data_IF_255211004039
#
_entry.id   IF_255211004039
#
_cell.length_a   1.000
_cell.length_b   1.000
_cell.length_c   1.000
_cell.angle_alpha   90.00
_cell.angle_beta   90.00
_cell.angle_gamma   90.00
#
_symmetry.space_group_name_H-M   'P 1'
#
loop_
_entity.id
_entity.type
_entity.pdbx_description
1 polymer ?
#
# COMPACT_ATOMS: atom_id res chain seq x y z
N UNK A 1 9.65 33.90 -0.50
CA UNK A 1 9.43 32.78 -1.02
C UNK A 1 8.21 33.18 -1.98
N UNK A 2 8.11 33.03 -3.19
CA UNK A 2 6.72 33.84 -4.07
C UNK A 2 5.91 32.34 -3.95
N UNK A 3 4.43 32.68 -3.78
CA UNK A 3 3.43 31.76 -3.92
C UNK A 3 2.85 31.20 -5.40
N UNK A 4 2.67 29.87 -5.27
CA UNK A 4 2.69 28.97 -6.52
C UNK A 4 1.47 29.44 -7.42
N UNK A 5 1.73 30.38 -8.38
CA UNK A 5 0.54 30.08 -9.40
C UNK A 5 -0.39 29.60 -10.01
N UNK A 6 -1.33 30.00 -10.36
CA UNK A 6 -2.41 29.04 -10.84
C UNK A 6 -2.03 28.26 -12.44
N UNK A 7 -0.85 29.02 -13.12
CA UNK A 7 -0.50 27.98 -14.36
C UNK A 7 0.78 27.32 -14.07
N UNK A 8 1.92 27.89 -13.61
CA UNK A 8 2.87 27.03 -12.08
C UNK A 8 1.92 25.42 -11.95
N UNK A 9 0.68 25.54 -11.15
CA UNK A 9 0.02 24.33 -10.75
C UNK A 9 -0.57 23.80 -11.65
N UNK A 10 -0.66 24.31 -12.97
CA UNK A 10 -1.71 23.44 -13.73
C UNK A 10 -0.66 22.44 -14.61
N UNK A 11 1.12 23.55 -14.93
CA UNK A 11 1.97 22.69 -15.08
C UNK A 11 2.81 22.05 -14.77
N UNK A 12 3.05 22.03 -13.70
CA UNK A 12 3.95 20.96 -12.40
C UNK A 12 2.68 19.62 -12.39
N UNK A 13 1.11 19.59 -12.28
CA UNK A 13 0.39 18.50 -11.99
C UNK A 13 0.54 18.13 -13.58
N UNK A 14 0.53 18.72 -14.46
CA UNK A 14 0.85 17.88 -16.01
C UNK A 14 2.23 16.78 -15.68
N UNK A 15 3.50 17.47 -15.16
CA UNK A 15 4.55 17.09 -15.65
C UNK A 15 4.50 15.81 -14.39
N UNK A 16 4.38 15.99 -12.74
CA UNK A 16 4.23 15.11 -12.29
C UNK A 16 3.02 13.66 -12.63
N UNK A 17 2.18 14.21 -13.58
CA UNK A 17 1.06 12.91 -13.85
C UNK A 17 2.33 12.56 -15.77
N UNK A 18 3.14 13.09 -16.11
CA UNK A 18 3.78 12.97 -17.21
C UNK A 18 4.78 11.77 -16.20
N UNK A 19 5.27 12.15 -15.64
CA UNK A 19 7.14 11.04 -14.73
C UNK A 19 6.11 10.37 -13.80
N UNK A 20 4.85 10.17 -13.28
CA UNK A 20 4.15 8.95 -12.00
C UNK A 20 3.30 8.91 -12.56
N UNK A 21 2.01 9.17 -13.20
CA UNK A 21 0.88 8.68 -13.06
C UNK A 21 -0.02 9.19 -11.89
N UNK A 22 0.58 9.99 -11.31
CA UNK A 22 0.03 10.43 -10.11
C UNK A 22 -1.10 12.13 -10.57
N UNK A 23 -2.35 11.61 -10.94
CA UNK A 23 -3.31 12.37 -10.90
C UNK A 23 -3.53 13.63 -9.66
N UNK A 24 -3.11 14.64 -9.69
CA UNK A 24 -3.34 15.55 -8.82
C UNK A 24 -4.75 16.39 -9.14
N UNK A 25 -5.52 16.73 -8.70
CA UNK A 25 -6.56 16.98 -8.63
C UNK A 25 -6.50 19.04 -8.53
N UNK A 26 -7.61 19.85 -8.80
CA UNK A 26 -7.09 21.12 -8.03
C UNK A 26 -7.30 21.54 -6.74
N UNK A 27 -8.16 20.22 -6.19
CA UNK A 27 -7.72 20.74 -4.52
C UNK A 27 -6.60 20.19 -3.94
N UNK A 28 -6.41 19.35 -4.66
CA UNK A 28 -4.70 18.98 -4.24
C UNK A 28 -3.42 19.96 -4.64
N UNK A 29 -3.80 20.97 -5.20
CA UNK A 29 -2.65 22.00 -5.74
C UNK A 29 -1.91 22.31 -4.16
N UNK A 30 -2.28 22.61 -3.56
CA UNK A 30 -1.22 22.47 -2.44
C UNK A 30 -0.57 21.36 -1.72
N UNK A 31 -0.13 20.28 -2.32
CA UNK A 31 0.59 19.40 -2.07
C UNK A 31 1.78 19.70 -3.05
N UNK A 32 1.65 20.42 -3.96
CA UNK A 32 3.20 20.53 -4.56
C UNK A 32 3.31 21.76 -3.90
N UNK A 33 3.06 22.86 -3.74
CA UNK A 33 3.63 24.05 -3.01
C UNK A 33 4.63 23.18 -1.48
N UNK A 34 3.48 22.46 -0.85
CA UNK A 34 4.29 22.07 0.65
C UNK A 34 5.44 21.28 0.09
N UNK A 35 5.44 19.82 -0.43
CA UNK A 35 6.35 19.10 -0.58
C UNK A 35 7.64 19.39 -2.12
N UNK A 36 7.33 20.16 -2.65
CA UNK A 36 8.28 20.85 -3.71
C UNK A 36 9.30 22.39 -3.41
N UNK A 37 8.53 22.78 -2.01
CA UNK A 37 9.57 23.98 -1.43
C UNK A 37 10.81 23.55 -0.85
N UNK A 38 11.09 21.85 -0.43
CA UNK A 38 12.40 21.37 -0.19
C UNK A 38 13.70 21.82 -1.33
N UNK A 39 12.84 21.02 -2.46
CA UNK A 39 13.68 21.13 -3.47
C UNK A 39 13.93 22.28 -4.61
N UNK A 40 12.82 23.79 -4.00
CA UNK A 40 13.22 25.17 -4.88
C UNK A 40 14.07 25.72 -4.19
N UNK A 41 14.63 25.40 -2.61
CA UNK A 41 15.52 25.46 -1.44
C UNK A 41 16.52 24.94 -1.99
N UNK A 42 16.60 23.98 -2.33
CA UNK A 42 18.04 22.81 -2.96
C UNK A 42 18.69 22.94 -4.42
N UNK A 43 17.97 23.52 -5.07
CA UNK A 43 18.14 23.83 -6.56
C UNK A 43 17.94 25.68 -6.58
N UNK A 44 18.57 26.18 -5.53
CA UNK A 44 18.02 27.47 -5.50
C UNK A 44 17.45 28.65 -6.80
N UNK A 45 15.95 27.86 -6.93
CA UNK A 45 14.78 27.82 -7.56
C UNK A 45 14.01 29.60 -7.69
N UNK A 46 14.09 30.28 -8.25
CA UNK A 46 13.25 31.63 -7.47
C UNK A 46 11.77 31.57 -7.80
N UNK A 47 11.42 30.51 -8.91
CA UNK A 47 9.77 30.27 -9.20
C UNK A 47 9.97 28.97 -9.55
N UNK A 48 8.37 28.18 -9.18
CA UNK A 48 8.34 26.87 -9.91
C UNK A 48 8.22 26.45 -11.41
N UNK A 49 8.16 27.60 -12.04
CA UNK A 49 8.35 27.49 -13.88
C UNK A 49 9.71 27.19 -13.94
N UNK A 50 10.89 27.68 -13.07
CA UNK A 50 12.12 27.70 -12.99
C UNK A 50 12.72 26.30 -12.83
N UNK A 51 12.10 25.55 -11.63
CA UNK A 51 12.50 24.35 -11.15
C UNK A 51 11.76 23.34 -11.86
N UNK A 52 10.68 23.50 -12.43
CA UNK A 52 10.28 22.67 -13.81
C UNK A 52 11.47 22.80 -15.38
N UNK A 53 11.93 24.22 -15.33
CA UNK A 53 12.82 24.13 -16.54
C UNK A 53 14.47 23.13 -16.12
N UNK A 54 14.58 23.48 -14.75
CA UNK A 54 15.68 22.83 -14.68
C UNK A 54 15.43 21.20 -14.62
N UNK A 55 14.11 20.93 -13.98
CA UNK A 55 14.07 19.43 -14.21
C UNK A 55 13.84 18.93 -15.39
N UNK A 56 13.33 19.74 -16.30
CA UNK A 56 13.24 19.28 -17.90
C UNK A 56 14.31 19.19 -18.55
N UNK A 57 15.40 19.91 -18.32
CA UNK A 57 16.86 19.89 -18.61
C UNK A 57 17.86 19.63 -17.91
N UNK A 58 17.73 18.65 -16.87
CA UNK A 58 18.21 17.23 -16.19
C UNK A 58 18.77 16.71 -16.97
N UNK A 59 19.74 15.93 -17.90
CA UNK A 59 19.91 15.13 -18.01
C UNK A 59 20.15 13.77 -17.43
N UNK A 60 20.58 14.12 -16.13
CA UNK A 60 20.83 12.59 -15.05
C UNK A 60 19.62 11.93 -14.66
N UNK A 61 18.11 13.10 -14.83
CA UNK A 61 17.00 12.59 -14.34
C UNK A 61 16.85 12.59 -12.45
N UNK A 62 17.74 13.19 -12.16
CA UNK A 62 17.79 13.40 -10.23
C UNK A 62 16.57 14.26 -10.16
N UNK A 63 16.83 15.21 -10.50
CA UNK A 63 15.26 16.37 -10.39
C UNK A 63 13.91 15.37 -10.88
N UNK A 64 14.23 14.83 -11.65
CA UNK A 64 12.66 14.06 -11.27
C UNK A 64 12.05 13.30 -10.59
N UNK A 65 13.60 11.92 -9.97
CA UNK A 65 13.49 11.30 -9.46
C UNK A 65 13.24 11.79 -7.83
N UNK A 66 13.37 12.82 -7.47
CA UNK A 66 13.43 13.54 -5.96
C UNK A 66 11.79 14.58 -6.06
N UNK A 67 11.88 14.97 -6.99
CA UNK A 67 10.52 15.20 -7.56
C UNK A 67 9.13 14.28 -7.42
N UNK A 68 9.47 13.20 -7.71
CA UNK A 68 8.22 12.04 -7.76
C UNK A 68 8.42 11.51 -6.61
N UNK A 69 9.63 11.23 -5.48
CA UNK A 69 9.66 11.03 -4.28
C UNK A 69 9.42 11.92 -2.90
N UNK A 70 9.23 13.41 -3.67
CA UNK A 70 8.74 14.33 -2.64
C UNK A 70 7.10 14.50 -3.20
N UNK A 71 6.31 14.07 -4.14
CA UNK A 71 5.05 14.01 -4.55
C UNK A 71 4.28 12.71 -4.29
N UNK A 72 5.35 11.34 -4.42
CA UNK A 72 4.75 9.99 -3.60
C UNK A 72 4.14 10.29 -2.18
N UNK A 73 3.20 9.82 -1.82
CA UNK A 73 2.91 9.76 -0.43
C UNK A 73 2.91 8.36 0.18
N UNK A 74 3.72 7.85 0.70
CA UNK A 74 4.36 6.89 1.14
C UNK A 74 4.09 6.44 2.35
N UNK A 75 2.59 6.51 2.79
CA UNK A 75 1.78 5.86 3.49
C UNK A 75 2.24 4.07 3.97
N UNK A 76 2.63 3.53 4.84
CA UNK A 76 2.45 1.82 4.92
C UNK A 76 3.34 1.46 6.62
N UNK A 77 2.52 0.33 6.74
CA UNK A 77 2.97 -0.14 7.97
C UNK A 77 2.51 -2.00 7.73
N UNK A 78 3.33 -2.28 8.61
CA UNK A 78 3.54 -4.12 8.89
C UNK A 78 2.15 -4.28 8.67
N UNK A 79 1.86 -5.30 8.27
CA UNK A 79 0.54 -5.91 8.31
C UNK A 79 -0.76 -5.12 7.92
N UNK A 80 -0.51 -3.90 7.43
CA UNK A 80 -1.73 -2.70 6.83
C UNK A 80 -2.69 -3.28 6.18
N UNK A 81 -3.98 -2.88 7.48
CA UNK A 81 -5.22 -3.81 7.00
C UNK A 81 -4.87 -5.21 7.56
N UNK A 82 -5.81 -6.02 8.23
CA UNK A 82 -5.41 -7.05 8.58
C UNK A 82 -5.90 -8.65 7.73
N UNK A 83 -6.91 -7.69 7.15
CA UNK A 83 -8.17 -8.90 6.05
C UNK A 83 -7.25 -9.29 4.86
N UNK A 84 -6.09 -8.68 3.82
CA UNK A 84 -5.90 -9.28 2.81
C UNK A 84 -4.21 -10.00 3.12
N UNK A 85 -3.77 -9.95 4.50
CA UNK A 85 -2.59 -10.71 5.38
C UNK A 85 -3.14 -11.94 5.52
N UNK A 86 -4.25 -11.94 6.57
CA UNK A 86 -5.26 -13.00 6.64
C UNK A 86 -5.63 -14.15 5.80
N UNK A 87 -6.18 -12.93 4.07
CA UNK A 87 -7.22 -14.02 3.61
C UNK A 87 -5.71 -14.72 2.68
N UNK A 88 -4.30 -13.75 2.20
CA UNK A 88 -3.24 -14.43 2.16
C UNK A 88 -2.61 -15.78 2.36
N UNK A 89 -3.04 -15.84 3.86
CA UNK A 89 -2.06 -16.76 4.86
C UNK A 89 -3.19 -18.11 4.84
N UNK A 90 -4.72 -17.51 4.63
CA UNK A 90 -5.97 -18.61 5.47
C UNK A 90 -6.29 -19.32 4.04
N UNK A 91 -6.23 -19.06 3.00
CA UNK A 91 -7.02 -19.03 1.51
C UNK A 91 -5.93 -19.19 0.27
N UNK A 92 -5.36 -17.91 -0.13
CA UNK A 92 -4.23 -17.72 -0.99
C UNK A 92 -3.39 -18.57 -1.43
N UNK A 93 -2.65 -18.69 -0.37
CA UNK A 93 -1.68 -19.66 0.00
C UNK A 93 -1.97 -20.85 -0.35
N UNK A 94 -2.72 -21.59 0.78
CA UNK A 94 -2.95 -22.99 0.89
C UNK A 94 -3.53 -23.59 -0.50
N UNK A 95 -4.54 -22.88 -0.94
CA UNK A 95 -5.14 -23.37 -2.62
C UNK A 95 -3.93 -23.54 -3.39
N UNK A 96 -3.19 -22.48 -3.61
CA UNK A 96 -1.81 -22.37 -4.09
C UNK A 96 -0.76 -23.63 -4.29
N UNK A 97 -0.61 -24.06 -3.15
CA UNK A 97 0.32 -25.19 -2.72
C UNK A 97 -0.69 -26.09 -2.52
N UNK A 98 -1.77 -26.03 -2.84
CA UNK A 98 -2.81 -27.65 -2.72
C UNK A 98 -3.05 -28.03 -4.45
N UNK A 99 -3.25 -26.88 -5.37
CA UNK A 99 -3.46 -27.08 -6.97
C UNK A 99 -1.93 -27.77 -7.48
N UNK A 100 -0.71 -27.03 -6.73
CA UNK A 100 0.81 -27.43 -7.31
C UNK A 100 0.98 -28.46 -6.78
N UNK A 101 0.83 -29.31 -5.54
CA UNK A 101 1.68 -30.34 -4.80
C UNK A 101 1.70 -31.05 -5.81
N UNK A 102 0.75 -31.66 -6.64
CA UNK A 102 0.87 -33.24 -7.31
C UNK A 102 1.41 -32.52 -8.55
N UNK A 103 1.40 -31.80 -9.47
CA UNK A 103 2.17 -31.39 -10.43
C UNK A 103 4.18 -31.30 -10.32
N UNK A 104 4.37 -30.94 -8.78
CA UNK A 104 5.86 -30.69 -8.30
C UNK A 104 6.40 -31.65 -6.87
N UNK A 105 5.71 -32.78 -7.20
CA UNK A 105 5.89 -33.69 -6.40
C UNK A 105 6.90 -34.17 -5.74
N UNK A 106 7.55 -34.05 -6.90
CA UNK A 106 9.83 -34.41 -6.81
C UNK A 106 10.54 -33.11 -6.97
N UNK A 107 9.97 -32.09 -6.84
CA UNK A 107 10.34 -30.71 -6.89
C UNK A 107 10.02 -29.43 -6.32
N UNK A 108 10.96 -28.19 -5.53
CA UNK A 108 10.39 -27.11 -5.11
C UNK A 108 8.77 -26.73 -5.66
N UNK A 109 7.93 -26.29 -4.96
CA UNK A 109 6.62 -25.81 -5.53
C UNK A 109 7.03 -24.33 -5.74
N UNK A 110 6.77 -24.03 -7.18
CA UNK A 110 7.43 -22.07 -7.39
C UNK A 110 5.88 -21.55 -6.40
N UNK A 111 6.41 -20.44 -5.85
CA UNK A 111 5.54 -19.16 -5.75
C UNK A 111 6.06 -18.05 -5.89
N UNK A 112 5.38 -17.27 -6.88
CA UNK A 112 6.15 -15.88 -7.49
C UNK A 112 4.92 -14.72 -6.77
N UNK A 113 5.29 -13.80 -5.90
CA UNK A 113 4.94 -12.77 -5.74
C UNK A 113 5.03 -11.72 -6.09
N UNK A 114 4.40 -10.69 -6.45
CA UNK A 114 4.79 -9.30 -6.87
C UNK A 114 3.63 -8.23 -5.89
N UNK A 115 4.62 -7.44 -5.02
CA UNK A 115 4.04 -6.54 -4.09
C UNK A 115 4.09 -5.00 -5.40
N UNK A 116 3.05 -4.63 -5.79
CA UNK A 116 3.11 -3.38 -6.94
C UNK A 116 2.66 -2.22 -5.86
N UNK A 117 3.69 -1.29 -6.01
CA UNK A 117 3.70 -0.21 -4.94
C UNK A 117 4.12 -0.30 -3.80
N UNK A 118 5.50 -1.17 -3.32
CA UNK A 118 5.68 -1.51 -1.85
C UNK A 118 6.14 -0.73 -1.32
N UNK A 119 6.12 0.45 -1.75
CA UNK A 119 7.29 1.39 -0.74
C UNK A 119 7.98 1.59 0.32
N UNK A 120 8.04 1.90 1.45
CA UNK A 120 9.30 1.09 2.20
C UNK A 120 9.35 -0.07 2.42
N UNK A 121 8.34 -0.86 2.12
CA UNK A 121 9.09 -2.58 2.15
C UNK A 121 8.33 -3.24 3.02
N UNK A 122 7.41 -2.67 3.75
CA UNK A 122 6.62 -3.61 5.32
C UNK A 122 5.50 -4.15 4.61
N UNK A 123 4.84 -4.57 3.43
CA UNK A 123 4.10 -5.36 2.95
C UNK A 123 4.56 -6.64 2.32
N UNK A 124 5.82 -6.35 1.67
CA UNK A 124 6.62 -7.35 1.46
C UNK A 124 7.13 -8.59 2.68
N UNK A 125 8.06 -7.47 3.32
CA UNK A 125 8.21 -8.05 4.44
C UNK A 125 7.10 -9.00 5.70
N UNK A 126 6.10 -8.42 5.56
CA UNK A 126 4.84 -9.25 6.42
C UNK A 126 4.45 -10.33 4.97
N UNK A 127 4.30 -10.43 4.08
CA UNK A 127 4.45 -11.18 3.21
C UNK A 127 5.54 -12.64 3.29
N UNK A 128 6.78 -12.06 3.23
CA UNK A 128 7.85 -13.42 3.86
C UNK A 128 7.74 -13.57 5.26
N UNK A 129 7.10 -12.98 5.91
CA UNK A 129 7.11 -13.51 7.49
C UNK A 129 5.40 -14.82 7.20
N UNK A 130 4.58 -13.91 6.99
CA UNK A 130 3.54 -15.70 6.17
C UNK A 130 4.07 -16.56 5.80
N UNK A 131 5.01 -16.54 4.92
CA UNK A 131 5.48 -17.65 4.21
C UNK A 131 6.31 -18.20 5.37
N UNK A 132 7.33 -17.60 5.62
CA UNK A 132 8.15 -18.14 6.75
C UNK A 132 7.04 -18.91 7.68
N UNK A 133 6.02 -18.58 8.46
CA UNK A 133 5.41 -18.74 9.64
C UNK A 133 4.59 -19.91 8.70
N UNK A 134 3.81 -19.96 7.90
CA UNK A 134 2.47 -20.76 7.16
C UNK A 134 3.37 -22.22 6.63
N UNK A 135 4.42 -22.03 5.54
CA UNK A 135 5.26 -22.97 4.96
C UNK A 135 5.92 -23.70 5.50
N UNK A 136 6.08 -25.04 6.36
CA UNK A 136 6.92 -25.92 7.01
C UNK A 136 8.28 -25.63 6.60
N UNK A 137 8.69 -26.61 6.19
CA UNK A 137 10.14 -26.54 5.05
C UNK A 137 10.38 -25.86 4.23
N UNK A 138 10.77 -24.32 3.77
CA UNK A 138 10.83 -24.06 2.61
C UNK A 138 11.82 -24.62 1.92
N UNK A 139 12.73 -25.24 2.13
CA UNK A 139 13.10 -25.86 0.59
C UNK A 139 12.48 -26.74 -0.33
N UNK A 140 10.75 -26.95 0.24
CA UNK A 140 10.08 -27.31 -0.62
C UNK A 140 9.71 -26.62 -1.42
N UNK A 141 10.03 -25.53 -1.69
CA UNK A 141 9.46 -24.42 -2.04
C UNK A 141 10.27 -23.37 -2.82
N UNK A 142 10.40 -22.86 -4.23
CA UNK A 142 11.22 -22.09 -5.07
C UNK A 142 10.34 -20.37 -5.08
N UNK A 143 10.69 -20.12 -3.69
CA UNK A 143 9.75 -18.64 -3.70
C UNK A 143 10.35 -17.63 -3.87
N UNK A 144 10.00 -16.54 -4.94
CA UNK A 144 10.60 -15.51 -5.16
C UNK A 144 9.11 -13.99 -4.82
N UNK A 145 10.08 -13.00 -4.10
CA UNK A 145 9.07 -12.03 -3.55
C UNK A 145 9.78 -11.05 -4.52
N UNK A 146 8.97 -9.97 -5.33
CA UNK A 146 9.39 -8.78 -6.07
C UNK A 146 8.81 -7.87 -5.37
N UNK A 147 9.23 -6.94 -4.60
CA UNK A 147 8.79 -5.63 -4.14
C UNK A 147 8.85 -4.52 -5.39
N UNK A 148 8.21 -3.47 -6.04
CA UNK A 148 8.41 -2.74 -6.54
C UNK A 148 7.87 -1.12 -6.02
N UNK A 149 8.40 -0.17 -6.30
CA UNK A 149 8.07 1.05 -5.90
C UNK A 149 8.49 2.18 -7.45
N UNK A 150 7.78 2.96 -7.62
CA UNK A 150 8.31 4.47 -8.32
C UNK A 150 9.48 5.51 -7.19
N UNK A 151 9.51 5.03 -6.28
CA UNK A 151 10.43 6.24 -5.52
C UNK A 151 11.67 5.09 -4.94
N UNK A 152 12.65 5.68 -5.34
CA UNK A 152 13.86 5.44 -5.52
C UNK A 152 14.37 5.35 -4.21
N UNK A 153 14.14 6.36 -2.98
CA UNK A 153 14.58 6.29 -1.47
C UNK A 153 13.81 5.24 -0.77
N UNK A 154 11.86 4.80 -1.05
CA UNK A 154 11.53 3.86 -0.72
C UNK A 154 12.28 2.36 -1.42
N UNK A 155 12.42 2.44 -2.29
CA UNK A 155 13.33 1.04 -2.62
C UNK A 155 14.37 0.74 -1.88
N UNK A 156 15.21 1.86 -1.76
CA UNK A 156 16.36 1.96 -1.33
C UNK A 156 16.57 1.49 0.65
N UNK A 157 15.14 2.35 1.01
CA UNK A 157 14.70 1.69 2.27
C UNK A 157 14.14 0.22 2.43
N UNK A 158 13.30 -0.22 1.48
CA UNK A 158 13.17 -1.45 1.62
C UNK A 158 13.76 -2.25 1.63
N UNK A 159 15.20 -2.33 0.90
CA UNK A 159 16.19 -3.15 0.48
C UNK A 159 17.32 -2.99 1.66
N UNK A 160 17.12 -2.16 2.78
CA UNK A 160 18.48 -1.69 3.31
C UNK A 160 16.96 -2.91 4.60
N UNK A 161 16.07 -2.77 5.04
CA UNK A 161 15.23 -3.55 6.02
C UNK A 161 15.57 -2.90 7.37
N UNK A 162 15.87 -1.18 7.15
CA UNK A 162 15.77 -0.53 8.73
C UNK A 162 14.64 0.36 8.61
N UNK A 163 14.18 0.16 9.93
CA UNK A 163 12.87 1.25 10.56
C UNK A 163 13.35 1.48 11.50
N UNK A 164 12.97 2.54 12.01
CA UNK A 164 13.17 3.08 13.43
C UNK A 164 11.69 2.72 14.00
N UNK A 165 12.00 3.06 15.33
CA UNK A 165 11.05 2.02 16.27
C UNK A 165 9.35 2.22 16.01
N UNK A 166 8.64 3.66 15.90
CA UNK A 166 7.61 3.22 15.36
C UNK A 166 7.07 2.94 14.42
N UNK A 167 7.77 2.80 13.21
CA UNK A 167 7.90 2.06 11.99
C UNK A 167 7.79 0.70 11.65
N UNK A 168 8.65 -0.10 12.57
CA UNK A 168 8.74 -1.27 12.97
C UNK A 168 7.72 -2.20 13.96
N UNK A 169 6.83 -1.15 14.98
CA UNK A 169 5.87 -1.21 15.95
C UNK A 169 4.79 -1.26 15.50
N UNK A 170 4.65 0.07 14.24
CA UNK A 170 2.95 0.28 13.99
C UNK A 170 3.08 -1.21 12.98
N UNK A 171 1.54 -1.74 13.95
CA UNK A 171 1.09 -2.82 13.29
C UNK A 171 1.24 -4.16 12.87
N UNK A 172 2.56 -4.61 14.08
CA UNK A 172 3.40 -5.67 14.16
C UNK A 172 3.31 -6.50 15.31
N UNK A 173 3.09 -7.63 15.50
CA UNK A 173 2.89 -8.02 16.82
C UNK A 173 4.08 -8.35 17.52
N UNK A 174 4.63 -8.10 18.55
CA UNK A 174 5.78 -8.07 19.31
C UNK A 174 6.33 -9.34 19.60
N UNK A 175 5.46 -10.35 19.46
CA UNK A 175 6.25 -11.85 19.93
C UNK A 175 7.10 -11.55 17.54
N UNK A 176 6.04 -11.49 16.78
CA UNK A 176 7.37 -10.87 15.49
C UNK A 176 7.77 -10.33 15.11
N UNK A 177 7.70 -9.49 15.85
CA UNK A 177 8.95 -8.54 15.64
C UNK A 177 10.01 -9.02 16.34
N UNK A 178 9.56 -9.26 17.78
CA UNK A 178 11.60 -9.62 18.34
C UNK A 178 12.00 -11.20 17.39
N UNK A 179 10.87 -12.07 16.93
CA UNK A 179 10.93 -13.13 16.22
C UNK A 179 11.99 -13.18 14.55
N UNK A 180 11.67 -12.15 13.95
CA UNK A 180 12.24 -11.53 12.80
C UNK A 180 12.81 -10.11 12.26
N UNK A 181 13.10 -9.33 13.90
CA UNK A 181 14.44 -8.69 13.45
C UNK A 181 15.14 -8.58 14.83
N UNK A 182 16.03 -7.47 14.19
CA UNK A 182 16.94 -7.36 15.31
C UNK A 182 17.04 -6.04 15.76
N UNK A 183 17.57 -5.56 17.02
CA UNK A 183 18.19 -4.04 16.91
C UNK A 183 19.31 -3.74 16.58
N UNK A 184 18.89 -2.55 16.33
CA UNK A 184 19.93 -1.89 15.43
C UNK A 184 20.06 -0.23 15.24
N UNK A 185 21.34 -0.14 16.02
CA UNK A 185 20.58 1.73 16.87
C UNK A 185 19.24 1.58 17.68
N UNK A 186 18.54 2.85 17.55
CA UNK A 186 17.44 3.21 18.47
C UNK A 186 16.51 2.76 17.37
N UNK A 187 16.82 1.38 16.75
CA UNK A 187 15.67 1.18 15.58
C UNK A 187 16.00 -0.62 15.31
N UNK A 188 15.23 -0.63 14.68
CA UNK A 188 14.94 -2.82 14.30
C UNK A 188 15.33 -2.56 12.59
N UNK A 189 15.86 -3.69 12.23
CA UNK A 189 16.39 -4.27 11.34
C UNK A 189 16.02 -5.72 10.77
N UNK A 190 15.35 -5.76 9.89
CA UNK A 190 14.57 -7.25 9.48
C UNK A 190 15.86 -8.33 9.27
N UNK A 191 15.59 -9.59 9.78
CA UNK A 191 16.54 -10.06 9.77
C UNK A 191 16.93 -11.44 8.71
N UNK A 192 18.30 -11.07 7.66
CA UNK A 192 18.96 -11.54 6.61
C UNK A 192 17.87 -12.86 6.27
N UNK A 193 17.45 -14.08 6.83
CA UNK A 193 16.43 -14.76 6.80
C UNK A 193 15.19 -14.54 5.96
N UNK A 194 14.81 -13.46 6.77
CA UNK A 194 13.65 -12.71 5.99
C UNK A 194 14.34 -11.82 4.64
N UNK A 195 15.00 -11.12 4.90
CA UNK A 195 15.34 -10.27 3.96
C UNK A 195 16.07 -10.58 2.62
N UNK A 196 15.94 -12.29 2.48
CA UNK A 196 16.70 -12.54 1.33
C UNK A 196 15.96 -13.64 0.27
N UNK A 197 14.51 -13.16 1.28
CA UNK A 197 12.91 -13.98 0.16
C UNK A 197 12.85 -12.84 -0.88
N UNK A 198 12.90 -11.83 -0.64
CA UNK A 198 12.66 -10.64 -1.38
C UNK A 198 14.11 -9.73 -2.43
N UNK A 199 13.46 -9.09 -3.40
CA UNK A 199 13.80 -8.19 -4.20
C UNK A 199 13.37 -7.44 -4.49
N UNK A 200 14.13 -6.11 -4.18
CA UNK A 200 13.42 -4.71 -4.22
C UNK A 200 13.92 -4.18 -6.01
N UNK A 201 13.01 -3.48 -7.08
CA UNK A 201 13.13 -2.39 -7.80
C UNK A 201 12.95 -1.13 -7.98
N UNK A 202 13.18 -0.57 -8.74
CA UNK A 202 12.11 0.66 -9.16
C UNK A 202 11.45 -0.20 -10.46
N UNK A 203 10.14 0.59 -10.24
CA UNK A 203 9.22 0.71 -11.65
C UNK A 203 8.14 1.41 -11.60
N UNK A 204 7.90 1.78 -12.52
CA UNK A 204 6.77 3.09 -12.65
C UNK A 204 5.57 2.12 -13.40
N UNK A 205 4.08 2.05 -12.37
CA UNK A 205 3.15 1.14 -13.30
C UNK A 205 2.47 1.43 -14.66
N UNK A 206 2.85 2.87 -14.52
CA UNK A 206 2.48 3.44 -16.26
C UNK A 206 3.26 2.81 -17.39
N UNK A 207 4.88 2.47 -17.09
CA UNK A 207 5.23 1.99 -18.13
C UNK A 207 4.83 0.44 -18.85
N UNK A 208 5.58 -0.02 -20.13
CA UNK A 208 5.73 -1.70 -20.38
C UNK A 208 5.52 -2.31 -19.14
N UNK A 209 4.99 -3.51 -19.01
CA UNK A 209 5.35 -4.77 -17.91
C UNK A 209 6.15 -5.82 -18.43
N UNK A 210 6.77 -5.76 -20.04
CA UNK A 210 8.07 -6.59 -20.44
C UNK A 210 8.90 -6.74 -19.42
N UNK A 211 9.05 -8.48 -19.47
CA UNK A 211 10.56 -8.91 -18.80
C UNK A 211 10.17 -8.81 -17.00
N UNK A 212 8.97 -8.80 -16.53
CA UNK A 212 8.53 -8.70 -15.52
C UNK A 212 8.29 -10.37 -15.05
N UNK A 213 8.23 -11.32 -16.07
CA UNK A 213 7.76 -12.68 -15.84
C UNK A 213 6.21 -13.21 -15.60
N UNK A 214 5.90 -14.26 -15.00
CA UNK A 214 4.56 -14.41 -14.88
C UNK A 214 4.44 -14.37 -12.94
N UNK A 215 3.23 -13.75 -12.22
CA UNK A 215 3.32 -13.93 -10.77
C UNK A 215 2.20 -14.75 -10.53
N UNK A 216 2.22 -15.50 -9.45
CA UNK A 216 1.13 -16.31 -8.91
C UNK A 216 -0.30 -15.64 -7.56
N UNK A 217 0.61 -14.50 -7.14
CA UNK A 217 0.30 -13.35 -6.38
C UNK A 217 0.10 -11.94 -6.63
N UNK A 218 -0.13 -11.47 -6.84
CA UNK A 218 0.27 -9.68 -6.96
C UNK A 218 -0.77 -8.83 -5.66
N UNK A 219 -0.09 -8.28 -5.23
CA UNK A 219 -0.76 -7.19 -4.33
C UNK A 219 -0.37 -5.54 -4.91
N UNK A 220 -1.52 -5.13 -4.95
CA UNK A 220 -1.83 -3.95 -5.65
C UNK A 220 -2.56 -2.89 -4.20
N UNK A 221 -2.22 -2.73 -3.81
CA UNK A 221 -2.35 -1.67 -3.17
C UNK A 221 -2.50 -0.79 -2.34
N UNK A 222 -3.50 -0.03 -2.02
CA UNK A 222 -3.74 1.71 -2.05
C UNK A 222 -2.93 2.35 -2.53
N UNK A 223 -2.74 2.27 -3.59
CA UNK A 223 -1.75 3.47 -4.97
C UNK A 223 -2.42 3.64 -6.15
N UNK A 224 -3.32 2.59 -6.22
CA UNK A 224 -4.79 2.67 -7.72
C UNK A 224 -5.46 3.51 -7.29
N UNK A 225 -5.78 4.47 -6.50
CA UNK A 225 -6.02 5.58 -6.05
C UNK A 225 -5.94 6.67 -6.93
N UNK A 226 -4.64 6.82 -6.63
CA UNK A 226 -4.14 8.13 -7.37
C UNK A 226 -4.05 8.36 -8.68
N UNK A 227 -4.36 7.02 -9.82
CA UNK A 227 -4.46 6.75 -11.09
C UNK A 227 -5.65 7.53 -11.44
N UNK A 228 -5.98 7.83 -12.89
CA UNK A 228 -7.42 8.63 -13.20
C UNK A 228 -8.46 7.29 -13.65
N UNK A 229 -9.24 7.12 -13.83
CA UNK A 229 -10.15 5.73 -14.30
C UNK A 229 -9.46 4.96 -15.75
N UNK A 230 -9.02 5.93 -16.22
CA UNK A 230 -8.32 5.07 -17.72
C UNK A 230 -6.71 4.71 -17.39
N UNK A 231 -6.02 4.94 -17.00
CA UNK A 231 -5.01 4.42 -16.22
C UNK A 231 -5.25 3.37 -15.28
N UNK A 232 -6.19 3.33 -14.41
CA UNK A 232 -6.87 2.93 -13.60
C UNK A 232 -6.76 1.30 -14.18
N UNK A 233 -7.72 1.37 -14.97
CA UNK A 233 -8.30 0.21 -16.06
C UNK A 233 -7.02 -0.01 -16.55
N UNK A 234 -6.24 0.79 -17.35
CA UNK A 234 -4.75 0.23 -18.49
C UNK A 234 -3.77 -0.49 -16.97
N UNK A 235 -3.49 -0.29 -15.93
CA UNK A 235 -2.55 -0.59 -15.09
C UNK A 235 -2.87 -2.24 -15.03
N UNK A 236 -4.43 -2.41 -14.32
CA UNK A 236 -5.32 -3.94 -14.05
C UNK A 236 -5.04 -4.58 -14.95
N UNK A 237 -5.29 -4.33 -16.52
CA UNK A 237 -5.25 -4.79 -17.66
C UNK A 237 -3.70 -5.72 -17.47
N UNK A 238 -2.39 -4.76 -17.62
CA UNK A 238 -1.20 -5.14 -17.61
C UNK A 238 -0.53 -6.11 -16.53
N UNK A 239 -1.83 -5.83 -15.43
CA UNK A 239 -1.79 -6.73 -14.22
C UNK A 239 -1.98 -8.30 -14.60
N UNK A 240 -3.60 -8.03 -15.26
CA UNK A 240 -3.56 -9.48 -15.88
C UNK A 240 -2.42 -10.00 -16.47
N UNK A 241 -2.15 -9.56 -17.28
CA UNK A 241 -1.48 -9.76 -18.60
C UNK A 241 -0.43 -10.75 -17.97
N UNK A 242 0.60 -10.16 -17.13
CA UNK A 242 1.56 -11.16 -15.68
C UNK A 242 1.25 -12.19 -15.28
N UNK A 243 -0.04 -12.34 -14.62
CA UNK A 243 -0.54 -13.27 -14.21
C UNK A 243 -0.64 -14.77 -14.16
N UNK A 244 -0.29 -15.68 -13.74
CA UNK A 244 -1.30 -17.02 -13.80
C UNK A 244 -2.36 -16.93 -13.60
N UNK A 245 -3.01 -18.10 -14.76
CA UNK A 245 -4.58 -17.98 -14.65
C UNK A 245 -5.18 -18.67 -13.83
N UNK A 246 -4.60 -19.23 -12.49
CA UNK A 246 -5.02 -19.51 -11.24
C UNK A 246 -4.54 -18.75 -10.07
N UNK A 247 -3.71 -17.71 -10.85
CA UNK A 247 -3.43 -16.78 -9.76
C UNK A 247 -4.30 -15.77 -9.08
N UNK A 248 -3.93 -15.42 -8.09
CA UNK A 248 -4.59 -13.79 -7.04
C UNK A 248 -4.20 -12.56 -6.88
N UNK A 249 -4.84 -11.76 -7.16
CA UNK A 249 -4.54 -10.39 -7.10
C UNK A 249 -5.72 -9.89 -6.01
N UNK A 250 -4.88 -8.74 -4.98
CA UNK A 250 -4.79 -8.57 -3.47
C UNK A 250 -5.05 -6.93 -3.83
N UNK A 251 -5.87 -6.18 -3.95
CA UNK A 251 -5.88 -4.67 -3.63
C UNK A 251 -6.50 -4.18 -2.39
N UNK A 252 -6.35 -2.87 -1.91
CA UNK A 252 -6.84 -1.76 -0.69
C UNK A 252 -7.88 -2.19 -0.09
N UNK A 253 -8.13 -2.08 0.79
CA UNK A 253 -9.83 -3.27 1.86
C UNK A 253 -10.46 -1.35 1.16
N UNK A 254 -10.35 -0.46 0.80
CA UNK A 254 -11.12 0.31 0.33
C UNK A 254 -11.30 0.20 -1.05
N UNK A 255 -10.68 -0.58 -1.62
CA UNK A 255 -10.92 -0.07 -3.43
C UNK A 255 -11.47 -1.22 -4.06
N UNK A 256 -12.19 -1.15 -5.21
CA UNK A 256 -12.77 -2.36 -6.11
C UNK A 256 -12.03 -2.04 -6.96
N UNK A 257 -12.36 -3.31 -8.36
CA UNK A 257 -12.45 -3.63 -9.71
C UNK A 257 -13.40 -3.02 -10.27
N UNK A 258 -14.99 -3.16 -9.75
CA UNK A 258 -16.05 -3.39 -10.18
C UNK A 258 -16.02 -2.02 -10.87
N UNK A 259 -16.69 -2.27 -12.50
CA UNK A 259 -16.40 -1.25 -12.89
C UNK A 259 -15.59 -0.28 -13.84
N UNK A 260 -13.85 -1.20 -13.54
CA UNK A 260 -12.45 -0.57 -13.79
C UNK A 260 -12.28 -1.78 -15.43
N UNK A 261 -12.32 -2.82 -15.38
CA UNK A 261 -11.89 -3.92 -15.88
C UNK A 261 -13.04 -5.41 -15.73
N UNK A 262 -12.82 -5.82 -17.12
CA UNK A 262 -13.68 -7.18 -17.26
C UNK A 262 -12.57 -8.17 -16.76
N UNK A 263 -10.89 -7.70 -16.61
CA UNK A 263 -10.03 -9.21 -16.98
C UNK A 263 -10.12 -9.79 -15.31
N UNK A 264 -10.64 -9.37 -14.58
CA UNK A 264 -10.74 -9.95 -13.08
C UNK A 264 -12.02 -10.32 -12.72
N UNK A 265 -12.50 -11.63 -12.03
CA UNK A 265 -13.66 -12.31 -11.49
C UNK A 265 -13.58 -12.02 -9.92
N UNK A 266 -14.58 -10.94 -9.29
CA UNK A 266 -13.92 -10.97 -7.85
C UNK A 266 -14.42 -13.02 -7.26
N UNK A 267 -13.57 -13.05 -6.44
CA UNK A 267 -14.00 -14.15 -5.34
C UNK A 267 -13.98 -13.94 -3.85
N UNK A 268 -14.65 -14.45 -3.44
CA UNK A 268 -15.20 -13.98 -1.63
C UNK A 268 -14.81 -15.32 -0.62
N UNK A 269 -13.68 -14.69 0.69
CA UNK A 269 -13.79 -15.59 1.43
C UNK A 269 -13.47 -14.94 2.58
N UNK A 270 -14.64 -15.35 3.27
CA UNK A 270 -15.20 -14.14 4.64
C UNK A 270 -15.87 -13.40 4.21
N UNK A 271 -14.93 -12.20 4.81
CA UNK A 271 -15.40 -10.86 4.51
C UNK A 271 -14.20 -9.79 3.63
N UNK A 272 -13.47 -10.71 2.81
CA UNK A 272 -12.69 -10.39 2.30
C UNK A 272 -12.84 -10.52 0.76
N UNK A 273 -12.26 -9.74 -0.19
CA UNK A 273 -12.61 -9.95 -1.60
C UNK A 273 -11.13 -10.06 -1.74
N UNK A 274 -10.77 -11.24 -3.00
CA UNK A 274 -9.77 -11.38 -4.27
C UNK A 274 -9.81 -11.08 -5.48
N UNK A 275 -9.25 -11.27 -6.40
CA UNK A 275 -9.47 -10.87 -8.02
C UNK A 275 -8.83 -12.05 -8.32
N UNK A 276 -9.19 -12.68 -9.40
CA UNK A 276 -8.76 -14.00 -10.19
C UNK A 276 -8.83 -13.90 -11.38
N UNK A 277 -7.50 -13.68 -12.35
CA UNK A 277 -7.85 -13.25 -14.00
C UNK A 277 -8.94 -14.20 -14.43
N UNK A 278 -9.87 -13.40 -15.21
CA UNK A 278 -10.84 -14.72 -16.61
C UNK A 278 -9.96 -14.63 -17.25
N UNK A 279 -10.36 -16.52 -17.66
CA UNK A 279 -9.79 -17.34 -18.15
C UNK A 279 -10.81 -16.98 -19.53
N UNK A 280 -9.70 -16.36 -20.39
CA UNK A 280 -10.22 -16.19 -21.92
C UNK A 280 -9.24 -17.77 -22.50
N UNK A 281 -10.75 -18.42 -22.56
CA UNK A 281 -10.77 -19.71 -23.54
C UNK A 281 -9.95 -18.75 -25.13
N UNK A 282 -8.80 -19.10 -25.03
CA UNK A 282 -8.31 -19.11 -26.61
C UNK A 282 -8.56 -20.10 -27.21
N UNK A 283 -9.40 -20.23 -28.14
CA UNK A 283 -9.66 -20.97 -29.34
C UNK A 283 -9.23 -21.93 -30.13
N UNK A 284 -7.82 -21.74 -29.72
CA UNK A 284 -6.40 -22.24 -30.36
C UNK A 284 -6.21 -23.76 -29.54
N UNK A 285 -6.76 -25.04 -29.59
CA UNK A 285 -6.38 -26.21 -30.02
C UNK A 285 -5.42 -26.39 -29.18
N UNK A 286 -5.38 -27.31 -28.28
CA UNK A 286 -4.71 -28.23 -28.21
C UNK A 286 -3.41 -27.92 -26.77
N UNK A 287 -3.93 -28.15 -25.31
CA UNK A 287 -3.28 -28.48 -24.21
C UNK A 287 -2.24 -29.33 -24.42
N UNK A 288 -1.22 -28.83 -24.33
CA UNK A 288 0.49 -29.58 -24.22
C UNK A 288 0.54 -29.44 -22.72
N UNK A 289 1.01 -30.58 -21.95
CA UNK A 289 1.44 -30.23 -20.58
C UNK A 289 2.26 -28.90 -20.43
N UNK A 290 2.19 -28.45 -19.23
CA UNK A 290 2.49 -26.99 -18.43
C UNK A 290 4.13 -27.58 -18.47
N UNK A 291 5.31 -27.39 -19.05
CA UNK A 291 6.09 -27.72 -18.86
C UNK A 291 6.55 -26.54 -17.53
N UNK A 292 7.09 -27.23 -16.43
CA UNK A 292 7.70 -26.23 -15.10
C UNK A 292 8.43 -24.93 -15.69
N UNK A 293 8.34 -24.05 -15.97
CA UNK A 293 9.01 -22.92 -16.20
C UNK A 293 10.08 -22.56 -15.02
N UNK A 294 11.38 -21.99 -15.77
CA UNK A 294 12.01 -21.36 -14.53
C UNK A 294 11.97 -20.58 -13.34
N UNK A 295 11.36 -20.05 -12.54
CA UNK A 295 11.64 -19.00 -11.76
C UNK A 295 12.15 -18.18 -12.51
N UNK A 296 12.45 -16.85 -12.38
CA UNK A 296 12.70 -15.52 -12.95
C UNK A 296 13.79 -15.54 -11.35
N UNK A 297 15.59 -16.09 -11.85
CA UNK A 297 16.62 -15.84 -10.75
C UNK A 297 16.81 -14.44 -11.03
N UNK A 298 15.81 -13.33 -10.10
CA UNK A 298 16.62 -12.03 -10.03
C UNK A 298 18.20 -12.12 -9.45
N UNK A 299 19.00 -11.61 -9.70
CA UNK A 299 19.86 -11.43 -9.39
C UNK A 299 19.76 -10.75 -8.03
N UNK A 300 20.28 -10.88 -6.84
CA UNK A 300 20.66 -10.58 -5.50
C UNK A 300 22.31 -10.01 -6.07
N UNK A 301 22.27 -8.35 -5.14
CA UNK A 301 23.17 -7.59 -5.16
C UNK A 301 23.96 -8.35 -4.14
N UNK A 302 24.87 -9.78 -4.78
CA UNK A 302 25.82 -10.17 -3.86
C UNK A 302 26.82 -9.08 -3.58
N UNK A 303 27.02 -8.56 -2.20
CA UNK A 303 28.72 -8.56 -1.99
C UNK A 303 29.25 -8.86 -2.63
N UNK A 304 30.45 -8.31 -3.64
CA UNK A 304 32.09 -9.30 -3.53
C UNK A 304 32.81 -9.29 -2.64
N UNK A 305 32.77 -10.15 -1.74
CA UNK A 305 34.01 -10.65 -1.08
C UNK A 305 35.09 -10.56 -1.52
N UNK A 306 35.49 -9.66 -2.08
CA UNK A 306 37.08 -9.25 -3.31
C UNK A 306 37.81 -10.00 -1.69
N UNK A 307 38.74 -11.37 -1.95
CA UNK A 307 39.94 -11.39 -0.66
C UNK A 307 41.25 -10.96 -1.19
N UNK A 308 42.04 -10.25 -0.31
CA UNK A 308 42.98 -9.68 -0.55
C UNK A 308 43.73 -9.85 -1.28
N UNK A 309 44.07 -8.84 -2.10
CA UNK A 309 44.97 -8.83 -3.50
C UNK A 309 46.31 -7.64 -2.92
N UNK A 310 47.25 -7.73 -3.19
CA UNK A 310 48.38 -6.74 -2.66
C UNK A 310 48.41 -5.76 -2.89
N UNK A 311 48.53 -4.58 -1.99
CA UNK A 311 48.84 -3.30 -1.82
C UNK A 311 50.24 -3.11 -3.00
N UNK A 312 50.31 -2.07 -4.12
CA UNK A 312 51.24 -1.52 -4.76
C UNK A 312 51.93 -0.87 -3.93
N UNK A 313 53.29 -0.21 -3.80
CA UNK A 313 53.89 0.32 -3.05
C UNK A 313 54.18 2.08 -3.74
N UNK A 314 53.36 3.30 -3.15
CA UNK A 314 53.79 4.41 -3.50
C UNK A 314 54.26 5.59 -2.65
N UNK A 315 55.16 5.85 -2.09
CA UNK A 315 56.05 6.63 -1.91
C UNK A 315 55.41 7.96 -1.32
N UNK A 316 56.52 8.12 0.01
CA UNK A 316 56.44 9.75 0.61
C UNK A 316 55.56 10.27 0.84
N UNK A 317 55.84 10.27 2.24
CA UNK A 317 54.35 11.61 2.71
C UNK A 317 54.80 12.61 3.56
N UNK A 318 53.92 14.28 3.22
CA UNK A 318 54.67 15.19 3.82
C UNK A 318 54.22 15.18 5.59
N UNK A 319 54.75 16.05 6.12
CA UNK A 319 55.11 15.95 7.87
C UNK A 319 53.88 16.76 8.22
N UNK A 320 53.74 15.91 9.98
CA UNK A 320 52.68 15.91 10.41
C UNK A 320 52.82 17.50 11.05
N UNK A 321 51.64 18.26 11.86
CA UNK A 321 51.18 19.13 12.19
C UNK A 321 50.91 18.86 14.51
N UNK A 322 51.72 19.23 14.97
CA UNK A 322 51.63 19.08 16.76
C UNK A 322 50.53 19.08 17.24
N UNK A 323 49.67 18.31 17.87
CA UNK A 323 48.52 17.96 18.73
C UNK A 323 48.74 18.91 20.05
N UNK A 324 47.96 19.86 21.03
CA UNK A 324 47.95 20.38 21.87
C UNK A 324 47.93 18.94 22.98
N UNK A 325 48.99 19.16 23.82
CA UNK A 325 48.31 18.90 25.05
C UNK A 325 47.53 19.63 26.38
N UNK A 326 47.30 18.70 27.48
CA UNK A 326 45.98 19.44 27.82
C UNK A 326 46.37 20.35 28.79
N UNK A 327 45.63 21.17 30.08
CA UNK A 327 45.43 21.81 30.67
C UNK A 327 44.85 21.74 31.89
N UNK A 328 45.61 21.20 33.29
CA UNK A 328 44.08 21.23 34.13
C UNK A 328 42.76 21.97 34.78
N UNK A 329 42.03 21.47 35.01
CA UNK A 329 40.90 21.74 36.14
C UNK A 329 41.16 22.67 37.20
N UNK A 330 39.99 23.80 37.60
CA UNK A 330 39.68 23.91 39.10
C UNK A 330 38.47 24.93 38.91
N UNK A 331 37.67 24.57 39.86
CA UNK A 331 36.42 25.09 40.16
C UNK A 331 34.75 25.52 39.55
N UNK A 332 33.86 25.30 39.78
CA UNK A 332 32.86 25.38 41.00
C UNK A 332 32.38 26.76 40.16
N UNK A 333 30.88 26.65 39.90
CA UNK A 333 29.73 26.43 40.96
C UNK A 333 28.23 26.45 39.71
N UNK A 334 26.83 25.74 40.51
CA UNK A 334 26.03 25.29 39.69
C UNK A 334 24.73 26.32 39.06
N UNK A 335 23.96 26.65 37.69
CA UNK A 335 22.96 27.29 37.86
C UNK A 335 21.94 26.40 36.70
N UNK A 336 20.79 26.28 37.97
CA UNK A 336 19.32 26.18 37.25
C UNK A 336 18.93 25.00 35.88
N UNK A 337 18.52 23.71 36.20
CA UNK A 337 17.09 23.56 35.73
C UNK A 337 15.65 24.16 35.53
N UNK A 338 15.67 24.44 34.06
CA UNK A 338 14.14 24.67 34.20
C UNK A 338 13.26 23.59 34.04
N UNK A 339 11.85 23.42 34.63
CA UNK A 339 10.95 22.13 34.68
C UNK A 339 10.15 22.39 33.62
N UNK A 340 9.75 21.04 33.36
CA UNK A 340 8.62 21.13 32.27
C UNK A 340 6.95 21.36 33.07
N UNK A 341 5.95 21.46 33.05
CA UNK A 341 4.90 21.60 33.31
C UNK A 341 3.89 20.25 33.08
N UNK A 342 3.79 20.24 34.57
CA UNK A 342 2.60 18.60 34.47
C UNK A 342 1.55 18.98 34.62
N UNK A 343 1.28 17.50 33.72
CA UNK A 343 -0.05 17.71 33.46
C UNK A 343 -1.23 17.29 34.26
N UNK A 344 -2.36 18.09 34.52
CA UNK A 344 -3.68 17.83 35.70
C UNK A 344 -4.35 16.77 36.05
N UNK A 345 -4.33 16.02 37.03
CA UNK A 345 -4.88 15.02 37.12
C UNK A 345 -6.60 15.34 37.00
N UNK A 346 -7.49 13.86 37.07
CA UNK A 346 -8.76 13.88 37.37
C UNK A 346 -9.40 14.53 38.41
N UNK A 347 -10.74 15.21 38.64
CA UNK A 347 -11.86 15.24 39.80
C UNK A 347 -13.29 14.41 38.88
N UNK A 348 -13.66 14.43 39.92
CA UNK A 348 -15.11 13.47 39.63
C UNK A 348 -16.43 14.82 39.67
N UNK A 349 -17.20 14.83 38.79
CA UNK A 349 -18.44 16.09 39.87
C UNK A 349 -19.31 16.48 38.66
N UNK A 350 -20.63 16.19 38.67
CA UNK A 350 -21.87 17.12 38.06
C UNK A 350 -22.28 17.39 36.91
N UNK A 351 -22.80 16.50 36.03
CA UNK A 351 -23.46 17.22 34.64
C UNK A 351 -24.52 18.30 35.38
N UNK A 352 -24.22 19.35 34.60
CA UNK A 352 -25.45 20.16 34.39
C UNK A 352 -26.07 20.04 32.59
N UNK A 353 -27.39 20.07 32.88
CA UNK A 353 -27.80 20.10 31.19
C UNK A 353 -27.60 21.95 30.72
N UNK A 354 -27.32 22.07 29.92
CA UNK A 354 -27.25 23.54 29.29
C UNK A 354 -28.21 23.27 27.86
N UNK A 355 -29.31 23.52 27.43
CA UNK A 355 -30.07 23.42 25.95
C UNK A 355 -28.75 24.39 25.30
N UNK A 356 -28.89 24.66 24.14
CA UNK A 356 -28.08 25.42 22.82
C UNK A 356 -29.35 26.00 21.44
N UNK A 357 -30.33 27.13 21.58
CA UNK A 357 -31.20 27.40 21.36
C UNK A 357 -30.79 27.43 19.96
N UNK A 358 -32.12 26.91 18.50
CA UNK A 358 -32.05 27.23 17.81
C UNK A 358 -32.61 28.18 16.59
N UNK A 359 -32.17 29.19 15.71
CA UNK A 359 -32.38 30.61 15.42
C UNK A 359 -33.04 30.31 13.69
N UNK A 360 -33.84 30.47 13.92
CA UNK A 360 -34.90 31.29 12.76
C UNK A 360 -35.02 33.11 13.14
N UNK A 361 -35.57 33.53 12.23
CA UNK A 361 -36.14 32.96 11.21
C UNK A 361 -36.38 34.69 10.23
N UNK A 362 -36.87 34.46 8.52
CA UNK A 362 -37.67 35.71 8.07
C UNK A 362 -36.53 36.66 7.34
N UNK A 363 -36.55 37.21 6.15
CA UNK A 363 -37.63 37.26 4.80
C UNK A 363 -37.01 37.59 3.76
N UNK A 364 -38.01 36.78 2.65
CA UNK A 364 -38.39 38.09 1.96
C UNK A 364 -39.94 37.19 1.16
N UNK A 365 -40.52 38.22 0.28
CA UNK A 365 -41.90 37.62 -0.22
C UNK A 365 -41.89 38.02 -1.75
N UNK A 366 -42.66 37.19 -2.46
CA UNK A 366 -43.19 37.03 -3.82
C UNK A 366 -44.41 36.38 -3.89
N UNK A 367 -45.29 37.46 -5.04
CA UNK A 367 -46.88 37.52 -4.97
C UNK A 367 -46.89 36.93 -6.68
N UNK A 368 -48.03 35.93 -6.75
CA UNK A 368 -48.39 35.67 -7.88
C UNK A 368 -49.42 36.25 -8.89
N UNK A 369 -48.90 35.70 -10.38
CA UNK A 369 -49.75 35.89 -11.04
C UNK A 369 -49.74 35.33 -12.88
N UNK A 370 -50.29 34.64 -13.33
CA UNK A 370 -50.85 34.05 -14.43
C UNK A 370 -49.96 34.39 -16.05
N UNK A 371 -50.61 33.77 -16.80
CA UNK A 371 -51.71 32.86 -17.61
C UNK A 371 -51.21 32.44 -18.63
N UNK A 372 -51.77 30.92 -19.54
CA UNK A 372 -52.20 30.61 -20.78
C UNK A 372 -50.92 31.06 -21.90
N UNK A 373 -50.98 29.87 -22.91
CA UNK A 373 -51.30 28.71 -23.86
C UNK A 373 -50.54 28.54 -24.44
N UNK A 374 -50.92 27.60 -25.69
CA UNK A 374 -51.85 26.33 -25.99
C UNK A 374 -51.50 25.44 -26.41
N UNK A 375 -52.13 24.44 -26.34
CA UNK A 375 -51.60 23.01 -27.62
C UNK A 375 -52.16 21.80 -27.41
N UNK A 376 -53.57 21.04 -27.20
CA UNK A 376 -53.36 19.67 -27.57
C UNK A 376 -53.05 18.70 -28.84
N UNK A 377 -52.65 17.48 -28.64
CA UNK A 377 -53.53 16.51 -29.68
C UNK A 377 -53.15 15.43 -28.94
N UNK A 378 -54.52 14.54 -28.66
CA UNK A 378 -54.54 13.43 -28.70
C UNK A 378 -54.17 12.19 -28.39
N UNK A 379 -54.27 11.70 -27.24
CA UNK A 379 -54.54 9.77 -27.11
C UNK A 379 -55.46 9.22 -27.72
N UNK A 380 -55.45 7.70 -28.32
CA UNK A 380 -55.86 6.55 -27.33
C UNK A 380 -55.49 5.59 -26.73
N UNK A 381 -55.31 4.99 -25.46
CA UNK A 381 -55.86 3.66 -25.13
C UNK A 381 -55.19 2.52 -25.57
N UNK A 382 -54.80 1.31 -24.93
CA UNK A 382 -55.53 1.04 -23.53
C UNK A 382 -54.42 -0.10 -22.77
N UNK A 383 -54.76 -0.78 -21.95
CA UNK A 383 -54.50 -1.84 -21.34
C UNK A 383 -53.89 -1.65 -19.45
N UNK A 384 -54.58 -1.82 -18.56
CA UNK A 384 -54.14 -1.81 -17.29
C UNK A 384 -53.78 -3.28 -17.27
N UNK A 385 -53.01 -3.89 -16.45
CA UNK A 385 -52.51 -4.83 -15.52
C UNK A 385 -52.43 -4.15 -14.25
N UNK A 386 -53.70 -4.83 -13.14
CA UNK A 386 -53.09 -4.27 -11.65
C UNK A 386 -52.48 -5.38 -10.87
N UNK A 387 -52.03 -5.44 -9.98
CA UNK A 387 -51.42 -6.60 -9.18
C UNK A 387 -50.79 -5.85 -8.10
N UNK A 388 -51.30 -6.11 -6.38
CA UNK A 388 -50.95 -5.21 -5.28
C UNK A 388 -49.75 -4.82 -4.97
N UNK A 389 -49.27 -3.79 -4.03
CA UNK A 389 -48.67 -3.06 -3.16
C UNK A 389 -49.22 -3.96 -1.89
N UNK A 390 -48.03 -4.90 -1.29
CA UNK A 390 -48.40 -4.90 0.23
C UNK A 390 -47.22 -3.81 1.11
N UNK A 391 -47.61 -3.45 2.45
CA UNK A 391 -47.63 -2.76 3.32
C UNK A 391 -46.03 -3.40 3.82
N UNK A 392 -45.39 -2.24 4.46
CA UNK A 392 -43.47 -3.12 5.12
C UNK A 392 -43.98 -3.70 6.46
N UNK A 393 -43.90 -4.81 6.75
CA UNK A 393 -43.68 -4.98 8.36
C UNK A 393 -43.03 -4.78 8.96
N UNK A 394 -43.04 -3.70 9.98
CA UNK A 394 -41.57 -3.53 10.83
C UNK A 394 -41.34 -4.60 11.49
N UNK A 395 -40.15 -5.13 11.33
CA UNK A 395 -39.52 -6.07 12.63
C UNK A 395 -38.84 -5.31 13.54
N UNK A 396 -38.86 -5.30 14.83
CA UNK A 396 -38.17 -4.86 15.81
C UNK A 396 -37.08 -5.76 16.10
N UNK A 397 -36.08 -5.59 15.84
CA UNK A 397 -34.81 -6.44 16.15
C UNK A 397 -33.92 -6.52 17.45
N UNK A 398 -34.84 -7.50 18.56
CA UNK A 398 -33.82 -6.71 19.50
C UNK A 398 -32.43 -7.26 19.87
N UNK A 399 -32.06 -6.44 20.01
CA UNK A 399 -30.24 -6.84 20.16
C UNK A 399 -29.66 -7.96 21.87
N UNK A 400 -29.49 -8.84 20.95
CA UNK A 400 -28.80 -9.75 22.03
C UNK A 400 -27.53 -9.55 22.42
N UNK A 401 -27.39 -8.82 23.71
CA UNK A 401 -25.59 -8.87 23.86
C UNK A 401 -25.07 -10.41 24.14
N UNK A 402 -23.40 -10.17 23.85
CA UNK A 402 -23.12 -11.13 24.10
C UNK A 402 -23.00 -11.67 25.14
N UNK A 403 -23.57 -13.18 25.60
CA UNK A 403 -23.60 -13.39 26.54
C UNK A 403 -23.20 -14.95 26.72
N UNK A 404 -21.87 -15.37 27.16
CA UNK A 404 -21.57 -16.33 27.96
C UNK A 404 -20.84 -17.82 26.70
N UNK A 405 -19.48 -18.60 27.45
CA UNK A 405 -18.86 -19.68 26.17
C UNK A 405 -19.66 -20.95 26.83
N UNK A 406 -21.23 -21.12 27.99
CA UNK A 406 -21.19 -21.96 28.79
C UNK A 406 -22.62 -22.83 28.01
N UNK A 407 -23.50 -22.09 27.17
CA UNK A 407 -24.48 -22.02 26.51
C UNK A 407 -24.34 -22.94 25.17
N UNK A 408 -23.06 -22.62 24.61
CA UNK A 408 -22.45 -23.36 23.08
C UNK A 408 -22.27 -24.92 23.71
N UNK A 409 -21.54 -25.15 24.84
CA UNK A 409 -21.33 -26.28 25.53
C UNK A 409 -22.20 -27.34 25.85
N UNK A 410 -23.55 -26.39 26.08
CA UNK A 410 -24.96 -27.71 26.41
C UNK A 410 -25.13 -28.08 25.17
N UNK A 411 -25.28 -27.20 23.94
CA UNK A 411 -26.32 -27.36 22.68
C UNK A 411 -25.28 -28.46 22.33
N UNK A 412 -24.07 -28.17 22.52
CA UNK A 412 -23.36 -29.54 21.84
C UNK A 412 -23.44 -30.97 22.11
N UNK A 413 -23.70 -30.85 24.41
CA UNK A 413 -23.58 -32.13 24.51
C UNK A 413 -25.03 -32.92 23.90
N UNK A 414 -26.15 -32.30 23.79
CA UNK A 414 -27.25 -32.47 23.61
C UNK A 414 -27.14 -32.92 22.13
N UNK A 415 -27.11 -32.01 21.03
CA UNK A 415 -26.60 -32.56 19.92
C UNK A 415 -25.72 -33.80 19.59
N UNK A 416 -24.62 -34.69 20.36
CA UNK A 416 -24.79 -35.61 20.98
C UNK A 416 -25.13 -36.66 21.40
N UNK A 417 -26.01 -36.56 22.00
CA UNK A 417 -26.79 -37.53 22.83
C UNK A 417 -28.02 -37.32 21.60
N UNK A 418 -28.89 -37.20 20.59
CA UNK A 418 -29.49 -36.81 19.66
C UNK A 418 -29.15 -37.82 18.55
N UNK A 419 -27.92 -38.76 18.54
CA UNK A 419 -27.19 -38.98 17.78
C UNK A 419 -26.45 -40.52 17.88
N UNK A 420 -26.71 -41.22 18.80
CA UNK A 420 -26.26 -42.32 19.66
C UNK A 420 -27.15 -43.39 19.45
#
# INVERSE_FOLDING_TARGET
>A
MTAISQDEIKLLTRYVYSISGVALDASKAYLLETRLKPMMQQYSCTSYMELYAKAKADRSGNMEKEMINAITTNETFFFRDSSPFELFKHKILPDLVDSRARMYANMPVPIRIWSAACSTGQEVYSIAIILRETLGNLSNYQISILGTDISDDAVTKASYGKYNKFEAERGMPPQVLQKYFSAHGDGWKVKDEIRSMAVFRKFNLMKPFAGMGRFDVVFCRNVAIYFTATDKKAVFEKIAGVMETDGSLIIGSTESLNGVTSMFEPKRYLRSIFYQPVRVMDDRRGASPVVPRPVPVFPSSRSASAGPQGCPRIISAPPAFPSPRPVSSAADTPAAAIPWPESPQREAGRRALVEVPFAGDMASSGHDTGEKAHGQVNAPLDSAVSISRLPPTKRTVQAHRAGDKTDLKRLLMQKKQAKA
#
